data_IF_262872107843
#
_entry.id   IF_262872107843
#
_cell.length_a   1.000
_cell.length_b   1.000
_cell.length_c   1.000
_cell.angle_alpha   90.00
_cell.angle_beta   90.00
_cell.angle_gamma   90.00
#
_symmetry.space_group_name_H-M   'P 1'
#
loop_
_entity.id
_entity.type
_entity.pdbx_description
1 polymer ?
#
# COMPACT_ATOMS: atom_id res chain seq x y z
N UNK A 1 3.14 28.49 -2.70
CA UNK A 1 4.25 27.63 -2.12
C UNK A 1 3.06 26.30 -2.34
N UNK A 2 3.77 25.69 -3.03
CA UNK A 2 3.37 24.13 -4.34
C UNK A 2 3.20 23.32 -3.31
N UNK A 3 3.77 23.28 -2.05
CA UNK A 3 3.83 22.06 -1.22
C UNK A 3 3.20 22.21 0.06
N UNK A 4 3.20 23.59 0.96
CA UNK A 4 2.63 23.76 2.44
C UNK A 4 1.65 23.37 2.64
N UNK A 5 0.34 23.69 2.20
CA UNK A 5 -0.83 23.12 2.56
C UNK A 5 -1.04 21.84 2.06
N UNK A 6 -0.54 21.47 1.02
CA UNK A 6 -1.13 19.78 0.93
C UNK A 6 -0.18 18.56 0.81
N UNK A 7 1.70 18.95 1.64
CA UNK A 7 2.32 17.99 1.37
C UNK A 7 2.23 16.64 2.29
N UNK A 8 1.13 16.56 3.55
CA UNK A 8 0.82 15.38 3.93
C UNK A 8 0.13 14.59 3.01
N UNK A 9 -0.96 15.34 2.47
CA UNK A 9 -1.94 14.81 1.36
C UNK A 9 -1.21 13.95 0.28
N UNK A 10 -0.29 14.61 -0.99
CA UNK A 10 0.97 14.11 -1.50
C UNK A 10 1.60 13.20 -0.75
N UNK A 11 1.94 13.37 0.06
CA UNK A 11 2.79 12.34 0.81
C UNK A 11 1.77 10.44 0.80
N UNK A 12 0.97 11.06 1.70
CA UNK A 12 -0.29 9.79 1.96
C UNK A 12 -0.39 9.41 1.07
N UNK A 13 -0.70 10.13 -0.29
CA UNK A 13 -1.23 9.76 -1.37
C UNK A 13 0.05 8.35 -2.32
N UNK A 14 1.12 9.01 -2.25
CA UNK A 14 2.41 8.56 -2.61
C UNK A 14 2.43 7.26 -1.70
N UNK A 15 2.37 7.41 -0.48
CA UNK A 15 2.87 6.18 0.32
C UNK A 15 1.53 5.09 0.50
N UNK A 16 0.37 5.47 0.57
CA UNK A 16 -0.66 4.91 0.29
C UNK A 16 -0.85 3.52 -0.75
N UNK A 17 -0.93 4.38 -1.50
CA UNK A 17 -0.78 4.04 -3.50
C UNK A 17 0.48 2.78 -3.22
N UNK A 18 1.16 3.33 -2.95
CA UNK A 18 2.63 2.40 -3.06
C UNK A 18 2.44 1.24 -2.32
N UNK A 19 1.77 1.40 -1.01
CA UNK A 19 1.85 0.62 -0.19
C UNK A 19 0.24 -0.92 -0.32
N UNK A 20 -0.66 -0.31 -1.23
CA UNK A 20 -1.68 -0.72 -1.93
C UNK A 20 -1.62 -1.34 -2.92
N UNK A 21 -0.31 -0.99 -4.01
CA UNK A 21 -0.08 -1.64 -5.08
C UNK A 21 1.26 -3.07 -4.70
N UNK A 22 1.63 -2.26 -4.14
CA UNK A 22 3.00 -3.62 -3.71
C UNK A 22 2.34 -4.64 -3.19
N UNK A 23 1.94 -4.52 -1.37
CA UNK A 23 1.02 -5.33 -1.33
C UNK A 23 -0.26 -6.44 -2.39
N UNK A 24 -0.54 -5.91 -3.40
CA UNK A 24 -1.52 -6.64 -4.26
C UNK A 24 -0.81 -7.33 -5.68
N UNK A 25 0.38 -6.80 -5.69
CA UNK A 25 0.86 -7.32 -7.05
C UNK A 25 1.76 -8.62 -5.92
N UNK A 26 1.95 -8.76 -4.58
CA UNK A 26 2.53 -9.64 -4.16
C UNK A 26 1.41 -10.99 -3.99
N UNK A 27 0.47 -10.57 -4.24
CA UNK A 27 -0.72 -11.49 -3.63
C UNK A 27 -0.92 -11.75 -5.17
N UNK A 28 -0.85 -11.06 -6.10
CA UNK A 28 -1.50 -11.44 -7.26
C UNK A 28 0.20 -12.39 -8.43
N UNK A 29 0.87 -11.90 -7.94
CA UNK A 29 2.12 -12.93 -7.98
C UNK A 29 3.52 -12.96 -7.22
N UNK A 30 2.87 -14.04 -6.39
CA UNK A 30 3.48 -14.19 -5.20
C UNK A 30 5.18 -15.07 -6.15
N UNK A 31 6.64 -14.41 -5.47
CA UNK A 31 7.36 -14.74 -5.31
C UNK A 31 7.57 -16.47 -5.72
N UNK A 32 8.25 -16.81 -6.27
CA UNK A 32 8.46 -18.22 -7.36
C UNK A 32 9.14 -19.07 -5.80
N UNK A 33 10.66 -18.45 -5.65
CA UNK A 33 11.60 -18.53 -4.23
C UNK A 33 11.04 -18.29 -2.97
N UNK A 34 10.84 -19.31 -2.61
CA UNK A 34 10.50 -19.38 -1.06
C UNK A 34 12.28 -19.65 -0.57
N UNK A 35 12.43 -18.45 -0.28
CA UNK A 35 14.08 -18.56 -0.19
C UNK A 35 14.66 -19.11 1.01
N UNK A 36 13.87 -19.65 1.82
CA UNK A 36 13.88 -20.15 3.26
C UNK A 36 13.33 -21.27 3.46
N UNK A 37 13.92 -22.40 4.22
CA UNK A 37 14.10 -23.76 4.93
C UNK A 37 12.40 -23.33 6.20
N UNK A 38 12.58 -22.18 6.46
CA UNK A 38 11.54 -21.97 7.51
C UNK A 38 10.18 -21.23 6.44
N UNK A 39 10.07 -21.19 5.47
CA UNK A 39 9.24 -20.85 5.08
C UNK A 39 7.77 -21.52 5.51
N UNK A 40 6.51 -20.46 5.90
CA UNK A 40 5.25 -21.03 6.06
C UNK A 40 4.97 -21.71 4.78
N UNK A 41 4.14 -23.34 5.21
CA UNK A 41 3.21 -23.65 4.18
C UNK A 41 2.36 -23.36 3.29
N UNK A 42 1.98 -21.85 4.13
CA UNK A 42 1.19 -21.04 3.04
C UNK A 42 1.61 -19.58 3.32
N UNK A 43 1.44 -18.86 2.80
CA UNK A 43 2.25 -17.22 2.70
C UNK A 43 1.00 -16.55 3.55
N UNK A 44 1.39 -15.65 4.13
CA UNK A 44 0.12 -15.05 5.55
C UNK A 44 -0.47 -14.42 4.49
N UNK A 45 -1.33 -14.27 3.62
CA UNK A 45 -1.72 -13.43 2.93
C UNK A 45 -3.20 -12.69 3.50
N UNK A 46 -3.31 -13.24 4.35
CA UNK A 46 -4.42 -12.36 5.48
C UNK A 46 -3.46 -10.65 5.38
N UNK A 47 -2.42 -10.95 5.75
CA UNK A 47 -1.55 -9.50 6.36
C UNK A 47 -1.37 -8.48 5.44
N UNK A 48 -0.71 -9.28 4.23
CA UNK A 48 -0.54 -8.46 2.60
C UNK A 48 -1.76 -8.01 2.18
N UNK A 49 -3.38 -8.76 2.73
CA UNK A 49 -4.35 -8.26 1.86
C UNK A 49 -4.74 -7.43 2.86
N UNK A 50 -4.76 -6.85 4.07
CA UNK A 50 -4.77 -5.64 5.04
C UNK A 50 -3.94 -5.00 5.15
N UNK A 51 -2.32 -4.72 4.95
CA UNK A 51 -2.24 -3.84 4.36
C UNK A 51 -2.23 -3.09 3.24
N UNK A 52 -2.69 -3.71 2.20
CA UNK A 52 -3.10 -3.48 0.60
C UNK A 52 -4.27 -2.32 1.28
N UNK A 53 -4.86 -2.62 1.98
CA UNK A 53 -6.54 -2.21 2.14
C UNK A 53 -6.15 -0.82 3.04
N UNK A 54 -5.24 -0.93 4.31
CA UNK A 54 -4.88 -0.03 4.87
C UNK A 54 -4.33 1.23 3.91
N UNK A 55 -3.50 0.71 3.06
CA UNK A 55 -2.93 1.72 1.88
C UNK A 55 -3.81 2.42 0.80
N UNK A 56 -4.80 1.21 0.90
CA UNK A 56 -6.36 2.06 -0.11
C UNK A 56 -6.86 2.84 0.51
N UNK A 57 -7.38 3.03 2.01
CA UNK A 57 -7.90 4.03 2.95
C UNK A 57 -7.37 5.21 2.83
N UNK A 58 -6.10 4.88 3.06
CA UNK A 58 -5.17 6.30 2.85
C UNK A 58 -4.95 7.06 1.53
N UNK A 59 -4.67 6.20 0.56
CA UNK A 59 -4.80 6.89 -0.93
C UNK A 59 -6.28 7.59 -1.03
N UNK A 60 -7.19 6.81 -0.94
CA UNK A 60 -8.21 7.58 -1.01
C UNK A 60 -8.75 8.74 -0.53
N UNK A 61 -8.28 8.52 0.77
CA UNK A 61 -8.75 9.72 1.90
C UNK A 61 -8.08 10.84 1.36
N UNK A 62 -6.43 10.49 0.92
CA UNK A 62 -5.65 11.65 0.52
C UNK A 62 -5.76 12.56 -1.06
N UNK A 63 -6.08 11.35 -1.60
CA UNK A 63 -6.61 11.94 -3.22
C UNK A 63 -7.94 12.57 -2.69
N UNK A 64 -9.02 12.59 -1.87
CA UNK A 64 -10.02 13.28 -1.39
C UNK A 64 -9.74 14.72 -1.05
N UNK A 65 -8.88 14.39 -0.03
CA UNK A 65 -8.40 15.99 0.42
C UNK A 65 -8.06 16.94 -0.69
N UNK A 66 -6.92 16.15 -1.67
CA UNK A 66 -6.50 16.85 -2.11
C UNK A 66 -7.42 17.65 -3.68
N UNK A 67 -8.64 16.85 -3.75
CA UNK A 67 -9.50 17.27 -4.41
C UNK A 67 -10.77 18.20 -3.78
N UNK A 68 -10.71 18.36 -2.89
CA UNK A 68 -11.46 19.04 -1.97
C UNK A 68 -10.78 20.52 -1.11
N UNK A 69 -9.32 20.66 -1.54
CA UNK A 69 -9.12 21.67 -1.27
C UNK A 69 -8.48 22.41 -2.69
#
# INVERSE_FOLDING_TARGET
>A
MFVGDDLLAWLVLALGGALFVGNLLAVVRPPTEHREEASLQRAPLARSLVMAAVGLVAAVWALASLLSA
#
